data_IF_241178870945
#
_entry.id   IF_241178870945
#
_cell.length_a   1.000
_cell.length_b   1.000
_cell.length_c   1.000
_cell.angle_alpha   90.00
_cell.angle_beta   90.00
_cell.angle_gamma   90.00
#
_symmetry.space_group_name_H-M   'P 1'
#
loop_
_entity.id
_entity.type
_entity.pdbx_description
1 polymer ?
#
# COMPACT_ATOMS: atom_id res chain seq x y z
N UNK A 1 47.68 62.80 7.96
CA UNK A 1 48.10 61.52 9.10
C UNK A 1 47.80 62.32 10.42
N UNK A 2 47.72 61.67 11.51
CA UNK A 2 47.11 59.87 11.72
C UNK A 2 45.68 59.60 11.81
N UNK A 3 45.01 58.55 11.69
CA UNK A 3 45.60 57.40 11.99
C UNK A 3 46.21 57.05 13.22
N UNK A 4 44.92 56.51 14.25
CA UNK A 4 45.17 55.23 15.03
C UNK A 4 43.41 54.48 15.22
N UNK A 5 43.84 53.49 14.86
CA UNK A 5 43.10 52.14 15.36
C UNK A 5 43.29 51.75 17.03
N UNK A 6 42.37 51.63 17.34
CA UNK A 6 42.61 49.62 18.11
C UNK A 6 41.33 49.57 19.40
N UNK A 7 40.74 48.59 19.11
CA UNK A 7 40.56 47.00 19.08
C UNK A 7 40.20 46.53 20.48
N UNK A 8 39.22 45.83 20.46
CA UNK A 8 39.18 44.30 21.53
C UNK A 8 39.07 44.35 22.94
N UNK A 9 37.73 44.20 23.23
CA UNK A 9 37.65 42.84 23.95
C UNK A 9 36.45 42.86 24.72
N UNK A 10 35.52 42.14 24.20
CA UNK A 10 34.46 40.81 24.89
C UNK A 10 34.11 41.03 26.45
N UNK A 11 33.19 40.53 26.10
CA UNK A 11 32.48 39.28 27.54
C UNK A 11 31.65 39.99 28.83
N UNK A 12 30.25 40.07 28.88
CA UNK A 12 29.15 39.35 29.43
C UNK A 12 28.63 39.92 30.75
N UNK A 13 27.40 39.58 30.63
CA UNK A 13 26.66 38.29 31.53
C UNK A 13 25.58 40.09 31.66
N UNK A 14 24.51 39.58 31.74
CA UNK A 14 23.38 39.50 32.30
C UNK A 14 22.20 40.67 33.12
N UNK A 15 20.68 40.57 33.09
CA UNK A 15 20.14 39.92 32.80
C UNK A 15 18.78 40.31 33.05
N UNK A 16 17.50 39.83 32.33
CA UNK A 16 16.01 40.11 32.69
C UNK A 16 15.22 39.89 31.15
N UNK A 17 14.96 38.44 31.35
CA UNK A 17 13.46 39.05 30.55
C UNK A 17 12.73 37.78 30.88
N UNK A 18 11.11 38.14 31.14
CA UNK A 18 10.10 37.45 31.90
C UNK A 18 9.32 36.41 31.36
N UNK A 19 9.91 34.85 31.51
CA UNK A 19 8.83 33.80 31.17
C UNK A 19 8.03 34.14 31.30
N UNK A 20 7.13 34.65 30.12
CA UNK A 20 5.82 34.39 29.63
C UNK A 20 5.70 33.86 28.67
N UNK A 21 4.84 32.87 28.86
CA UNK A 21 3.70 32.53 27.74
C UNK A 21 3.80 32.02 26.34
N UNK A 22 4.35 31.53 25.68
CA UNK A 22 3.89 30.58 24.48
C UNK A 22 3.84 29.08 24.34
N UNK A 23 2.70 28.55 24.91
CA UNK A 23 2.00 27.46 24.61
C UNK A 23 1.33 27.51 23.67
N UNK A 24 1.60 27.86 22.16
CA UNK A 24 1.34 28.56 20.78
C UNK A 24 1.42 26.98 20.20
N UNK A 25 0.44 25.97 19.95
CA UNK A 25 0.59 24.65 19.41
C UNK A 25 0.42 25.34 17.99
N UNK A 26 1.39 25.82 17.16
CA UNK A 26 1.38 25.82 15.85
C UNK A 26 2.07 24.88 15.35
N UNK A 27 1.11 23.81 14.54
CA UNK A 27 1.79 22.58 13.94
C UNK A 27 2.88 23.75 12.91
N UNK A 28 3.98 23.23 12.46
CA UNK A 28 4.75 23.26 11.56
C UNK A 28 4.03 23.88 10.30
N UNK A 29 4.09 24.84 9.64
CA UNK A 29 3.77 25.49 8.42
C UNK A 29 4.29 24.01 7.01
N UNK A 30 3.58 23.86 6.59
CA UNK A 30 3.66 23.01 5.33
C UNK A 30 4.75 23.54 4.31
N UNK A 31 6.34 22.64 3.97
CA UNK A 31 6.78 23.23 3.53
C UNK A 31 6.12 23.75 1.70
N UNK A 32 6.42 24.54 0.98
CA UNK A 32 5.44 24.27 -0.66
C UNK A 32 6.63 23.56 -1.25
N UNK A 33 5.77 22.14 -2.09
CA UNK A 33 6.49 21.64 -2.73
C UNK A 33 6.54 21.86 -4.13
N UNK A 34 7.64 22.29 -4.95
CA UNK A 34 7.50 22.60 -6.17
C UNK A 34 8.10 21.25 -7.47
N UNK A 35 7.66 19.91 -6.62
CA UNK A 35 7.96 19.16 -7.42
C UNK A 35 6.84 18.69 -8.40
N UNK A 36 7.18 17.45 -9.49
CA UNK A 36 5.97 17.21 -10.29
C UNK A 36 5.03 16.38 -9.32
N UNK A 37 5.50 15.62 -8.07
CA UNK A 37 4.75 14.96 -7.23
C UNK A 37 5.30 14.02 -6.61
N UNK A 38 4.82 14.02 -4.87
CA UNK A 38 3.61 14.33 -4.65
C UNK A 38 3.59 15.57 -4.04
N UNK A 39 2.33 16.64 -4.43
CA UNK A 39 2.39 17.73 -4.45
C UNK A 39 1.39 18.35 -2.78
N UNK A 40 1.68 19.34 -2.46
CA UNK A 40 1.28 19.81 -1.03
C UNK A 40 -0.84 19.93 -1.65
N UNK A 41 -1.22 19.07 -0.66
CA UNK A 41 -2.85 19.11 -0.60
C UNK A 41 -3.44 20.60 0.51
N UNK A 42 -4.49 20.57 0.13
CA UNK A 42 -5.68 21.50 0.75
C UNK A 42 -5.83 21.33 2.30
N UNK A 43 -6.18 21.63 3.42
CA UNK A 43 -6.40 21.53 4.45
C UNK A 43 -7.80 20.76 4.38
N UNK A 44 -8.55 20.90 3.84
CA UNK A 44 -9.90 19.98 3.69
C UNK A 44 -9.72 18.54 2.85
N UNK A 45 -8.75 18.46 2.33
CA UNK A 45 -8.09 17.01 1.77
C UNK A 45 -7.57 16.27 3.02
N UNK A 46 -6.55 17.06 4.08
CA UNK A 46 -5.68 16.45 4.63
C UNK A 46 -6.70 16.21 5.98
N UNK A 47 -7.56 16.71 6.61
CA UNK A 47 -8.90 16.57 7.01
C UNK A 47 -9.69 15.42 6.48
N UNK A 48 -9.78 15.50 5.65
CA UNK A 48 -11.08 14.32 4.77
C UNK A 48 -10.05 12.76 4.92
N UNK A 49 -8.70 12.96 5.09
CA UNK A 49 -7.77 11.65 5.88
C UNK A 49 -7.95 11.42 7.22
N UNK A 50 -8.40 11.87 8.30
CA UNK A 50 -8.72 11.86 9.38
C UNK A 50 -9.96 10.67 9.45
N UNK A 51 -10.79 10.38 8.41
CA UNK A 51 -12.02 9.74 8.35
C UNK A 51 -11.85 8.13 7.85
N UNK A 52 -12.12 6.97 8.38
CA UNK A 52 -12.17 5.49 7.83
C UNK A 52 -13.65 5.53 7.34
N UNK A 53 -13.77 4.99 6.18
CA UNK A 53 -15.40 4.67 5.42
C UNK A 53 -15.03 2.94 5.32
N UNK A 54 -15.81 2.33 5.89
CA UNK A 54 -16.31 0.54 5.22
C UNK A 54 -16.63 0.52 3.45
N UNK A 55 -16.27 -0.11 2.98
CA UNK A 55 -16.01 -0.63 1.73
C UNK A 55 -17.52 -0.90 0.98
N UNK A 56 -18.37 -1.27 2.08
CA UNK A 56 -19.56 -0.81 1.76
C UNK A 56 -20.44 0.11 2.49
N UNK A 57 -20.28 1.10 3.08
CA UNK A 57 -20.50 1.89 3.79
C UNK A 57 -20.85 3.10 2.50
N UNK A 58 -22.59 3.44 2.24
CA UNK A 58 -23.11 3.83 1.28
C UNK A 58 -22.63 5.18 1.38
N UNK A 59 -22.01 5.92 2.15
CA UNK A 59 -21.21 7.21 2.26
C UNK A 59 -19.92 6.82 1.03
N UNK A 60 -19.01 5.63 1.01
CA UNK A 60 -18.25 5.62 0.45
C UNK A 60 -18.71 4.78 -1.14
N UNK A 61 -19.45 3.66 -0.79
CA UNK A 61 -20.03 3.61 -2.28
C UNK A 61 -20.07 4.85 -3.30
N UNK A 62 -21.07 5.95 -2.74
CA UNK A 62 -21.80 7.14 -2.86
C UNK A 62 -20.27 7.93 -3.62
N UNK A 63 -19.60 7.76 -2.65
CA UNK A 63 -18.05 8.64 -2.95
C UNK A 63 -17.18 8.21 -4.11
N UNK A 64 -17.17 7.09 -4.55
CA UNK A 64 -16.28 6.11 -5.42
C UNK A 64 -17.14 6.04 -6.62
N UNK A 65 -18.89 5.72 -7.08
CA UNK A 65 -19.25 6.07 -8.12
C UNK A 65 -19.66 7.21 -8.44
N UNK A 66 -19.64 8.59 -8.01
CA UNK A 66 -19.48 10.12 -8.00
C UNK A 66 -18.01 10.17 -8.59
N UNK A 67 -16.90 9.67 -7.97
CA UNK A 67 -15.93 10.09 -8.59
C UNK A 67 -15.12 9.22 -10.52
N UNK A 68 -16.00 8.00 -9.94
CA UNK A 68 -16.10 7.16 -11.27
C UNK A 68 -16.56 7.68 -12.85
N UNK A 69 -18.12 8.27 -12.19
CA UNK A 69 -18.59 9.20 -13.22
C UNK A 69 -17.64 10.23 -13.64
N UNK A 70 -17.69 11.16 -12.72
CA UNK A 70 -16.92 13.04 -13.01
C UNK A 70 -15.05 12.03 -14.02
N UNK A 71 -14.90 11.25 -13.60
CA UNK A 71 -13.89 10.88 -14.77
C UNK A 71 -14.00 10.88 -16.10
N UNK A 72 -14.79 9.83 -16.23
CA UNK A 72 -15.75 9.75 -17.44
C UNK A 72 -16.13 11.03 -18.67
N UNK A 73 -16.50 12.03 -17.52
CA UNK A 73 -17.19 13.31 -18.02
C UNK A 73 -15.57 14.53 -18.11
N UNK A 74 -14.75 14.15 -17.53
CA UNK A 74 -13.57 15.32 -17.72
C UNK A 74 -12.55 14.34 -18.83
N UNK A 75 -12.92 12.63 -19.30
CA UNK A 75 -11.93 12.05 -20.04
C UNK A 75 -12.95 12.48 -21.34
N UNK A 76 -14.43 12.80 -21.50
CA UNK A 76 -15.34 13.05 -22.79
C UNK A 76 -15.21 12.15 -23.12
N UNK A 77 -15.55 11.39 -22.10
CA UNK A 77 -16.09 9.49 -22.87
C UNK A 77 -17.29 9.39 -23.00
N UNK A 78 -18.39 8.69 -23.57
CA UNK A 78 -19.50 8.31 -22.54
C UNK A 78 -19.45 6.48 -21.80
N UNK A 79 -20.39 6.90 -20.88
CA UNK A 79 -20.77 5.88 -20.21
C UNK A 79 -20.97 4.63 -20.53
N UNK A 80 -21.74 4.42 -21.54
CA UNK A 80 -22.39 3.56 -22.57
C UNK A 80 -21.21 2.46 -23.08
N UNK A 81 -19.94 3.53 -23.29
CA UNK A 81 -18.79 2.49 -23.78
C UNK A 81 -17.87 2.05 -23.16
N UNK A 82 -17.68 3.15 -22.15
CA UNK A 82 -16.22 3.28 -21.20
C UNK A 82 -16.77 3.23 -19.66
N UNK A 83 -15.84 2.86 -19.06
CA UNK A 83 -15.89 3.05 -17.12
C UNK A 83 -14.56 3.41 -16.78
N UNK A 84 -14.78 4.02 -15.60
CA UNK A 84 -13.56 4.37 -14.69
C UNK A 84 -13.42 2.95 -13.66
N UNK A 85 -12.25 2.55 -13.75
CA UNK A 85 -11.89 1.65 -11.95
C UNK A 85 -11.27 2.21 -11.98
N UNK A 86 -11.17 3.10 -10.40
CA UNK A 86 -10.02 3.30 -9.41
C UNK A 86 -9.48 2.17 -8.76
N UNK A 87 -7.96 2.44 -9.16
CA UNK A 87 -7.01 1.52 -8.18
C UNK A 87 -6.45 2.12 -7.74
N UNK A 88 -5.98 1.25 -6.30
CA UNK A 88 -4.94 1.32 -5.60
C UNK A 88 -3.95 1.29 -5.76
N UNK A 89 -2.65 2.48 -6.08
CA UNK A 89 -1.13 2.46 -6.06
C UNK A 89 -0.68 3.57 -7.04
N UNK A 90 -0.05 4.04 -7.18
CA UNK A 90 0.92 4.83 -8.26
C UNK A 90 0.28 4.88 -9.87
N UNK A 91 0.75 6.07 -10.82
CA UNK A 91 0.63 6.01 -12.26
C UNK A 91 1.25 4.69 -12.78
N UNK A 92 2.71 4.29 -12.25
CA UNK A 92 3.12 3.00 -12.77
C UNK A 92 2.46 1.69 -12.35
N UNK A 93 1.83 1.91 -11.33
CA UNK A 93 0.80 0.46 -11.04
C UNK A 93 -0.51 0.90 -11.97
N UNK A 94 -1.19 1.62 -12.27
CA UNK A 94 -1.82 1.35 -13.16
C UNK A 94 -1.46 1.23 -14.68
N UNK A 95 -0.77 1.41 -15.19
CA UNK A 95 -0.01 0.78 -16.41
C UNK A 95 0.36 -0.36 -16.13
N UNK A 96 1.07 -1.21 -15.58
CA UNK A 96 1.50 -2.42 -15.06
C UNK A 96 0.18 -3.24 -15.18
N UNK A 97 -0.81 -2.91 -13.94
CA UNK A 97 -1.94 -3.59 -14.40
C UNK A 97 -2.60 -3.73 -14.94
N UNK A 98 -2.67 -2.66 -16.13
CA UNK A 98 -3.29 -2.96 -17.77
C UNK A 98 -2.68 -3.65 -18.66
N UNK A 99 -1.22 -3.39 -18.78
CA UNK A 99 -0.26 -4.37 -19.92
C UNK A 99 -0.04 -6.04 -19.32
N UNK A 100 -0.89 -5.95 -18.10
CA UNK A 100 -0.37 -7.44 -17.81
C UNK A 100 -1.68 -8.34 -17.62
N UNK A 101 -2.71 -7.38 -17.82
CA UNK A 101 -4.08 -8.22 -18.23
C UNK A 101 -4.41 -8.07 -19.38
N UNK A 102 -3.88 -7.12 -20.27
CA UNK A 102 -4.47 -7.26 -21.83
C UNK A 102 -3.74 -7.33 -22.92
N UNK A 103 -2.22 -7.77 -22.41
CA UNK A 103 -1.76 -8.12 -23.17
C UNK A 103 -1.28 -9.82 -23.33
N UNK A 104 -1.55 -10.79 -24.39
CA UNK A 104 -1.36 -11.87 -24.52
C UNK A 104 -0.36 -12.62 -23.64
N UNK A 105 -0.52 -14.03 -23.10
CA UNK A 105 0.98 -14.63 -22.55
C UNK A 105 1.59 -14.61 -23.89
N UNK A 106 1.39 -14.39 -24.90
CA UNK A 106 2.58 -14.88 -26.14
C UNK A 106 3.57 -14.36 -26.42
N UNK A 107 4.69 -14.31 -25.23
CA UNK A 107 6.31 -14.06 -25.59
C UNK A 107 7.00 -13.71 -24.59
N UNK A 108 7.01 -14.85 -23.60
CA UNK A 108 8.19 -14.84 -22.74
C UNK A 108 8.93 -13.89 -22.12
N UNK A 109 8.72 -12.93 -22.16
CA UNK A 109 9.70 -11.34 -21.81
C UNK A 109 8.85 -10.49 -21.14
N UNK A 110 7.79 -10.70 -20.21
CA UNK A 110 7.27 -9.53 -19.06
C UNK A 110 7.68 -11.04 -17.75
N UNK A 111 9.02 -10.83 -17.05
CA UNK A 111 9.34 -11.05 -15.82
C UNK A 111 7.84 -10.89 -14.96
N UNK A 112 7.38 -12.15 -14.22
CA UNK A 112 6.74 -12.61 -13.51
C UNK A 112 6.18 -11.87 -11.85
N UNK A 113 6.67 -9.91 -12.28
CA UNK A 113 7.02 -9.58 -10.61
C UNK A 113 5.51 -9.32 -10.41
N UNK A 114 4.42 -10.26 -9.64
CA UNK A 114 3.26 -9.81 -9.13
C UNK A 114 3.50 -9.53 -7.74
N UNK A 115 3.66 -8.43 -7.68
CA UNK A 115 4.16 -7.79 -6.24
C UNK A 115 2.79 -7.44 -5.02
N UNK A 116 1.89 -7.52 -5.64
CA UNK A 116 0.35 -7.09 -4.74
C UNK A 116 -0.49 -8.04 -4.66
N UNK A 117 -0.81 -9.24 -5.76
CA UNK A 117 -1.63 -10.35 -5.41
C UNK A 117 -0.70 -11.36 -6.17
N UNK A 118 -0.47 -12.47 -5.53
CA UNK A 118 0.90 -13.14 -5.72
C UNK A 118 -0.46 -14.46 -5.61
N UNK A 119 -0.28 -15.69 -6.81
CA UNK A 119 -0.80 -16.78 -6.93
C UNK A 119 -0.14 -17.55 -6.71
N UNK A 120 0.01 -18.29 -5.99
CA UNK A 120 0.77 -19.78 -5.33
C UNK A 120 -0.34 -20.87 -6.19
N UNK A 121 0.40 -22.02 -6.66
CA UNK A 121 0.03 -23.38 -6.83
C UNK A 121 -0.52 -24.06 -5.65
N UNK A 122 -1.49 -24.45 -5.74
CA UNK A 122 -1.39 -25.84 -4.40
C UNK A 122 -0.35 -26.42 -4.78
N UNK A 123 0.36 -26.74 -3.14
CA UNK A 123 1.10 -28.00 -3.01
C UNK A 123 0.76 -29.34 -3.57
N UNK A 124 1.80 -30.16 -4.62
CA UNK A 124 1.39 -30.95 -5.02
C UNK A 124 2.09 -32.39 -3.77
N UNK A 125 1.00 -32.35 -3.15
CA UNK A 125 1.29 -33.03 -1.87
C UNK A 125 -0.19 -34.16 -1.37
N UNK A 126 -0.19 -35.23 -1.26
CA UNK A 126 -1.20 -35.85 -0.95
C UNK A 126 -1.96 -35.12 0.17
N UNK A 127 -1.22 -34.76 1.73
CA UNK A 127 -2.07 -34.38 2.50
C UNK A 127 -2.81 -32.66 2.46
N UNK A 128 -2.34 -32.49 1.13
CA UNK A 128 -2.69 -30.64 1.21
C UNK A 128 -4.29 -30.91 0.90
N UNK A 129 -4.87 -30.33 1.76
CA UNK A 129 -6.41 -29.75 1.10
C UNK A 129 -6.36 -28.05 1.40
N UNK A 130 -6.69 -27.23 0.45
CA UNK A 130 -6.92 -26.00 0.92
C UNK A 130 -7.86 -25.68 1.80
N UNK A 131 -9.15 -26.33 1.79
CA UNK A 131 -9.97 -26.29 2.88
C UNK A 131 -9.45 -26.26 3.95
N UNK A 132 -8.43 -27.08 4.53
CA UNK A 132 -8.01 -27.28 6.12
C UNK A 132 -6.73 -26.38 5.78
N UNK A 133 -6.07 -26.20 4.95
CA UNK A 133 -4.80 -25.36 5.04
C UNK A 133 -5.57 -23.99 5.55
N UNK A 134 -6.33 -23.34 4.61
CA UNK A 134 -7.13 -22.09 4.75
C UNK A 134 -8.01 -22.05 6.22
N UNK A 135 -8.79 -22.75 6.74
CA UNK A 135 -8.86 -22.85 8.23
C UNK A 135 -8.28 -22.72 9.29
N UNK A 136 -7.02 -23.81 9.25
CA UNK A 136 -5.96 -23.47 10.01
C UNK A 136 -5.21 -22.01 10.20
N UNK A 137 -4.75 -21.59 8.95
CA UNK A 137 -4.31 -20.23 8.67
C UNK A 137 -4.89 -19.29 9.17
N UNK A 138 -6.66 -19.36 9.15
CA UNK A 138 -7.55 -18.56 9.79
C UNK A 138 -7.32 -18.42 11.10
N UNK A 139 -7.02 -19.57 11.76
CA UNK A 139 -7.56 -20.13 13.12
C UNK A 139 -6.21 -18.98 13.80
N UNK A 140 -5.09 -18.50 12.83
CA UNK A 140 -3.65 -17.64 13.48
C UNK A 140 -4.27 -16.44 12.82
N UNK A 141 -5.03 -16.06 12.62
CA UNK A 141 -5.40 -15.07 11.64
C UNK A 141 -5.02 -13.86 10.89
N UNK A 142 -4.46 -15.49 9.65
CA UNK A 142 -3.79 -15.60 8.85
C UNK A 142 -4.69 -15.45 7.42
N UNK A 143 -5.32 -14.80 7.03
CA UNK A 143 -6.26 -14.94 5.89
C UNK A 143 -5.94 -14.22 4.54
N UNK A 144 -6.01 -15.77 3.63
CA UNK A 144 -5.61 -15.63 2.40
C UNK A 144 -7.13 -16.12 1.33
N UNK A 145 -6.77 -16.28 0.17
CA UNK A 145 -8.10 -15.87 -0.44
C UNK A 145 -7.75 -17.04 -1.38
N UNK A 146 -9.10 -17.90 -1.89
CA UNK A 146 -8.82 -18.72 -3.33
C UNK A 146 -8.66 -18.23 -4.41
N UNK A 147 -7.85 -18.95 -5.11
CA UNK A 147 -7.73 -18.52 -6.27
C UNK A 147 -8.92 -19.76 -7.69
N UNK A 148 -9.31 -19.01 -7.95
CA UNK A 148 -10.20 -19.50 -9.00
C UNK A 148 -10.34 -18.63 -9.80
N UNK A 149 -9.41 -18.42 -11.06
CA UNK A 149 -9.62 -17.56 -12.01
C UNK A 149 -9.30 -18.18 -13.49
N UNK A 150 -8.34 -19.20 -13.54
CA UNK A 150 -8.19 -20.02 -14.32
C UNK A 150 -8.56 -21.59 -13.97
N UNK A 151 -8.02 -22.35 -15.02
CA UNK A 151 -7.95 -24.04 -14.67
C UNK A 151 -7.21 -24.08 -13.71
N UNK A 152 -6.33 -24.08 -13.08
CA UNK A 152 -4.62 -24.33 -12.45
C UNK A 152 -5.48 -24.02 -10.72
N UNK A 153 -5.79 -25.17 -9.95
CA UNK A 153 -5.66 -25.01 -8.23
C UNK A 153 -4.53 -24.02 -7.88
N UNK A 154 -5.08 -23.21 -7.44
CA UNK A 154 -4.36 -21.97 -6.59
C UNK A 154 -5.11 -21.18 -5.69
N UNK A 155 -4.22 -20.69 -4.45
CA UNK A 155 -4.36 -19.36 -3.69
C UNK A 155 -3.95 -18.47 -3.95
N UNK A 156 -4.02 -17.13 -3.38
CA UNK A 156 -3.58 -16.36 -3.38
C UNK A 156 -3.50 -15.46 -2.23
N UNK A 157 -1.83 -14.64 -2.05
CA UNK A 157 -1.64 -13.66 -0.64
C UNK A 157 -1.47 -12.46 -1.43
N UNK A 158 -2.03 -11.68 -0.35
CA UNK A 158 -2.05 -9.84 -0.93
C UNK A 158 -0.85 -9.44 0.08
N UNK A 159 -0.45 -8.83 -1.03
CA UNK A 159 0.81 -7.75 0.14
C UNK A 159 0.65 -6.63 0.04
N UNK A 160 -0.66 -6.37 0.37
CA UNK A 160 -1.11 -4.61 0.31
C UNK A 160 -1.73 -3.99 1.35
N UNK A 161 -1.52 -3.05 1.58
CA UNK A 161 -2.57 -2.21 2.65
C UNK A 161 -1.33 -1.76 4.21
N UNK A 162 -1.61 -1.75 5.38
CA UNK A 162 -0.63 -1.40 6.33
C UNK A 162 -0.03 -3.01 6.72
N UNK A 163 0.96 -3.43 6.07
CA UNK A 163 1.54 -4.43 6.28
C UNK A 163 3.26 -4.35 6.01
N UNK A 164 4.18 -4.50 7.04
CA UNK A 164 5.24 -4.55 7.18
C UNK A 164 6.24 -5.72 6.83
N UNK A 165 7.39 -5.82 7.00
CA UNK A 165 8.23 -7.13 7.04
C UNK A 165 8.49 -8.08 8.13
N UNK A 166 7.88 -7.54 8.79
CA UNK A 166 7.32 -8.10 10.07
C UNK A 166 6.55 -9.15 10.04
N UNK A 167 5.14 -8.79 9.87
CA UNK A 167 3.77 -8.94 9.07
C UNK A 167 4.44 -10.65 8.02
N UNK A 168 4.81 -10.26 6.89
CA UNK A 168 5.22 -11.05 6.11
C UNK A 168 6.25 -12.35 6.46
N UNK A 169 7.31 -11.58 7.77
CA UNK A 169 7.72 -12.98 8.15
C UNK A 169 7.02 -14.01 9.53
N UNK A 170 5.96 -12.98 10.02
CA UNK A 170 5.22 -14.02 10.91
C UNK A 170 4.23 -14.22 10.18
N UNK A 171 3.27 -14.26 9.06
CA UNK A 171 2.50 -15.24 7.65
C UNK A 171 3.43 -16.15 7.38
N UNK A 172 4.80 -16.40 7.34
CA UNK A 172 5.62 -17.14 6.42
C UNK A 172 5.59 -18.40 7.68
N UNK A 173 5.65 -18.16 8.80
CA UNK A 173 5.70 -18.78 10.15
C UNK A 173 4.77 -19.35 10.34
N UNK A 174 3.45 -18.87 10.50
CA UNK A 174 2.13 -19.73 10.28
C UNK A 174 1.82 -20.69 9.34
N UNK A 175 2.52 -20.00 8.48
CA UNK A 175 2.59 -21.42 6.98
C UNK A 175 3.25 -22.62 7.06
N UNK A 176 4.40 -22.18 7.98
CA UNK A 176 5.48 -23.61 8.39
C UNK A 176 4.69 -24.33 9.47
N UNK A 177 3.86 -23.67 10.32
CA UNK A 177 3.43 -24.18 11.64
C UNK A 177 2.47 -25.07 10.46
N UNK A 178 1.18 -24.45 10.03
CA UNK A 178 0.32 -25.33 9.80
C UNK A 178 1.07 -26.39 8.76
N UNK A 179 1.76 -26.01 7.96
CA UNK A 179 2.38 -26.96 6.72
C UNK A 179 2.55 -28.63 7.64
N UNK A 180 3.54 -27.70 8.84
CA UNK A 180 3.89 -28.97 9.83
C UNK A 180 2.86 -30.17 10.27
N UNK A 181 1.55 -28.81 10.99
CA UNK A 181 0.40 -29.56 11.62
C UNK A 181 -0.23 -30.45 10.53
N UNK A 182 -0.10 -30.42 8.98
CA UNK A 182 -0.88 -31.32 7.81
C UNK A 182 -0.09 -32.30 7.41
N UNK A 183 1.08 -32.30 8.43
CA UNK A 183 2.10 -33.62 7.97
C UNK A 183 2.63 -33.12 6.56
N UNK A 184 2.64 -32.02 6.02
CA UNK A 184 3.26 -31.35 4.54
C UNK A 184 4.68 -31.27 4.90
N UNK A 185 5.72 -31.65 4.54
CA UNK A 185 7.46 -31.29 4.82
C UNK A 185 7.64 -30.25 4.27
N UNK A 186 8.65 -29.19 4.60
CA UNK A 186 9.32 -28.13 3.76
C UNK A 186 10.92 -28.58 3.56
N UNK A 187 11.32 -28.10 2.47
CA UNK A 187 10.77 -27.39 1.29
C UNK A 187 9.72 -28.53 0.65
N UNK A 188 9.11 -28.34 -0.27
CA UNK A 188 8.27 -29.62 -1.07
C UNK A 188 9.29 -30.34 -1.99
N UNK A 189 9.10 -31.31 -1.85
CA UNK A 189 10.15 -32.00 -2.91
C UNK A 189 9.20 -31.75 -4.52
N UNK A 190 9.80 -30.85 -5.22
CA UNK A 190 8.90 -30.91 -6.97
C UNK A 190 9.21 -31.99 -7.45
N UNK A 191 7.97 -32.52 -7.97
CA UNK A 191 8.19 -33.64 -8.77
C UNK A 191 8.89 -32.69 -10.44
N UNK A 192 9.67 -33.85 -10.18
CA UNK A 192 10.59 -33.37 -11.96
C UNK A 192 9.91 -33.62 -13.33
#
# INVERSE_FOLDING_TARGET
MPLNRQANAAISNGNHSPAAEKAGSSLPADKKLFTPGPLGVSLTTKQAMLRDLGSRDVEFVNKVSFIRQRLLEVAGVPASTHTCVPVQGSGTFAVEAVITTTVPRESGKVKEDRYIITSYHFPDHPAFSFKDFYSRLNDKGQVIYPGKVTKADCFRVGNIGHLFPEDMQHLLHCIQEVCADMGIPLPLKTSS
#
